data_IF_187006890828
#
_entry.id   IF_187006890828
#
_cell.length_a   1.000
_cell.length_b   1.000
_cell.length_c   1.000
_cell.angle_alpha   90.00
_cell.angle_beta   90.00
_cell.angle_gamma   90.00
#
_symmetry.space_group_name_H-M   'P 1'
#
loop_
_entity.id
_entity.type
_entity.pdbx_description
1 polymer ?
#
# COMPACT_ATOMS: atom_id res chain seq x y z
N UNK A 1 -6.97 -26.35 -12.48
CA UNK A 1 -6.80 -24.86 -11.83
C UNK A 1 -5.96 -24.62 -13.16
N UNK A 2 -6.27 -23.17 -13.66
CA UNK A 2 -5.63 -22.32 -14.88
C UNK A 2 -3.76 -22.52 -13.94
N UNK A 3 -2.61 -23.38 -14.47
CA UNK A 3 -1.72 -22.64 -14.14
C UNK A 3 -1.16 -21.17 -14.73
N UNK A 4 -1.68 -19.79 -13.71
CA UNK A 4 -1.05 -19.07 -13.95
C UNK A 4 0.82 -18.54 -13.89
N UNK A 5 1.10 -17.65 -15.17
CA UNK A 5 2.04 -16.98 -14.77
C UNK A 5 2.60 -16.83 -13.52
N UNK A 6 4.31 -17.38 -13.47
CA UNK A 6 4.17 -16.97 -12.43
C UNK A 6 4.45 -15.69 -12.05
N UNK A 7 4.49 -14.90 -10.53
CA UNK A 7 4.54 -13.69 -10.09
C UNK A 7 5.76 -13.36 -9.60
N UNK A 8 6.21 -12.46 -10.67
CA UNK A 8 7.77 -11.88 -10.23
C UNK A 8 7.68 -11.19 -8.97
N UNK A 9 8.37 -11.33 -8.27
CA UNK A 9 8.46 -10.12 -7.14
C UNK A 9 10.43 -9.64 -7.47
N UNK A 10 10.52 -8.50 -7.45
CA UNK A 10 11.49 -7.91 -7.90
C UNK A 10 12.38 -8.12 -6.87
N UNK A 11 13.70 -8.39 -6.77
CA UNK A 11 14.63 -7.86 -5.40
C UNK A 11 14.12 -6.61 -4.76
N UNK A 12 14.14 -6.40 -3.49
CA UNK A 12 13.95 -5.14 -3.00
C UNK A 12 12.55 -4.26 -3.24
N UNK A 13 11.45 -5.15 -3.73
CA UNK A 13 10.63 -4.78 -4.59
C UNK A 13 9.21 -5.55 -3.96
N UNK A 14 8.04 -5.20 -4.46
CA UNK A 14 6.58 -6.00 -3.87
C UNK A 14 5.93 -6.43 -5.23
N UNK A 15 5.30 -8.02 -4.72
CA UNK A 15 4.61 -8.46 -5.25
C UNK A 15 3.17 -7.71 -5.44
N UNK A 16 2.09 -7.57 -6.53
CA UNK A 16 1.06 -6.88 -6.30
C UNK A 16 -0.06 -8.18 -6.45
N UNK A 17 -1.05 -8.34 -5.63
CA UNK A 17 -2.25 -8.98 -5.81
C UNK A 17 -3.70 -7.72 -5.86
N UNK A 18 -4.53 -7.77 -6.92
CA UNK A 18 -5.24 -7.11 -7.04
C UNK A 18 -6.42 -7.87 -7.96
N UNK A 19 -7.44 -7.18 -7.71
CA UNK A 19 -8.80 -7.60 -8.94
C UNK A 19 -8.65 -7.43 -10.58
N UNK A 20 -8.24 -6.51 -10.50
CA UNK A 20 -8.00 -6.21 -12.11
C UNK A 20 -6.66 -7.14 -12.42
N UNK A 21 -5.33 -7.20 -11.94
CA UNK A 21 -4.28 -7.79 -12.34
C UNK A 21 -4.00 -9.51 -11.82
N UNK A 22 -3.14 -9.61 -11.26
CA UNK A 22 -2.75 -10.99 -10.55
C UNK A 22 -3.35 -11.18 -9.46
N UNK A 23 -4.32 -12.31 -9.39
CA UNK A 23 -5.01 -12.51 -7.82
C UNK A 23 -5.27 -14.11 -7.70
N UNK A 24 -5.74 -14.15 -6.49
CA UNK A 24 -5.98 -15.33 -6.10
C UNK A 24 -7.16 -15.48 -5.66
N UNK A 25 -8.13 -16.27 -6.04
CA UNK A 25 -9.11 -16.62 -6.55
C UNK A 25 -9.64 -17.83 -5.17
N UNK A 26 -10.22 -17.75 -4.42
CA UNK A 26 -10.96 -18.65 -3.24
C UNK A 26 -12.13 -19.38 -3.78
N UNK A 27 -12.12 -20.12 -4.33
CA UNK A 27 -13.49 -20.91 -4.20
C UNK A 27 -14.04 -21.67 -3.19
N UNK A 28 -15.14 -21.42 -2.53
CA UNK A 28 -15.34 -21.45 -1.18
C UNK A 28 -17.42 -21.45 -1.18
N UNK A 29 -17.78 -22.46 -0.41
CA UNK A 29 -19.16 -22.41 -0.61
C UNK A 29 -19.58 -20.71 0.00
N UNK A 30 -20.71 -20.66 -0.10
CA UNK A 30 -21.09 -19.34 0.30
C UNK A 30 -21.90 -19.21 1.60
N UNK A 31 -20.78 -18.18 2.28
CA UNK A 31 -20.60 -17.95 3.49
C UNK A 31 -20.32 -18.59 4.60
N UNK A 32 -18.79 -19.17 3.64
CA UNK A 32 -17.86 -19.80 4.62
C UNK A 32 -17.17 -18.78 5.20
N UNK A 33 -16.44 -17.96 3.93
CA UNK A 33 -15.71 -16.99 4.20
C UNK A 33 -16.29 -15.48 4.49
N UNK A 34 -16.97 -15.45 5.83
CA UNK A 34 -17.28 -14.30 6.81
C UNK A 34 -16.38 -13.16 6.58
N UNK A 35 -16.95 -12.05 6.73
CA UNK A 35 -16.12 -10.75 7.26
C UNK A 35 -15.18 -11.04 8.78
N UNK A 36 -14.17 -10.65 8.94
CA UNK A 36 -13.34 -11.08 10.01
C UNK A 36 -13.10 -12.47 10.34
N UNK A 37 -12.91 -13.17 9.35
CA UNK A 37 -12.72 -14.54 9.67
C UNK A 37 -11.52 -14.68 8.74
N UNK A 38 -10.50 -15.55 9.54
CA UNK A 38 -9.36 -15.85 8.55
C UNK A 38 -9.09 -17.34 8.16
N UNK A 39 -8.31 -16.90 6.73
CA UNK A 39 -8.38 -18.13 6.13
C UNK A 39 -6.54 -18.52 5.69
N UNK A 40 -5.94 -19.72 6.36
CA UNK A 40 -5.19 -20.50 6.51
C UNK A 40 -4.50 -20.68 5.08
N UNK A 41 -3.93 -19.64 4.56
CA UNK A 41 -2.95 -20.07 2.86
C UNK A 41 -1.34 -20.23 2.75
N UNK A 42 -0.63 -21.23 2.30
CA UNK A 42 0.42 -21.55 2.14
C UNK A 42 0.64 -20.69 0.51
N UNK A 43 1.95 -19.91 0.49
CA UNK A 43 2.17 -19.09 -1.01
C UNK A 43 4.14 -20.23 -0.87
N UNK A 44 4.13 -20.60 -2.05
CA UNK A 44 5.05 -21.20 -2.61
C UNK A 44 5.90 -20.10 -3.04
N UNK A 45 6.90 -20.06 -3.00
CA UNK A 45 8.13 -19.13 -3.90
C UNK A 45 9.44 -20.11 -4.50
N UNK A 46 9.79 -19.69 -5.40
CA UNK A 46 11.20 -20.84 -5.94
C UNK A 46 12.32 -20.90 -5.18
N UNK A 47 12.83 -19.26 -4.42
CA UNK A 47 13.87 -19.12 -3.91
C UNK A 47 13.43 -18.97 -2.30
N UNK A 48 12.01 -18.55 -1.88
CA UNK A 48 12.18 -18.34 -0.23
C UNK A 48 11.31 -19.63 -0.03
N UNK A 49 10.84 -20.53 -0.85
CA UNK A 49 10.00 -21.73 -0.16
C UNK A 49 8.70 -21.50 -0.03
N UNK A 50 8.42 -22.30 1.28
CA UNK A 50 6.68 -21.87 1.79
C UNK A 50 6.60 -21.08 3.06
N UNK A 51 5.91 -20.05 2.83
CA UNK A 51 5.32 -19.29 3.77
C UNK A 51 4.05 -18.99 3.84
N UNK A 52 3.75 -19.49 4.75
CA UNK A 52 2.41 -19.48 5.66
C UNK A 52 1.91 -17.94 6.06
N UNK A 53 0.30 -18.09 5.88
CA UNK A 53 0.28 -16.62 5.73
C UNK A 53 -1.57 -16.93 6.35
N UNK A 54 -2.15 -15.95 6.88
CA UNK A 54 -3.43 -15.76 7.23
C UNK A 54 -4.21 -14.79 6.62
N UNK A 55 -5.14 -14.99 5.44
CA UNK A 55 -5.92 -13.43 4.95
C UNK A 55 -7.33 -13.50 5.55
N UNK A 56 -7.77 -12.61 6.16
CA UNK A 56 -8.36 -12.04 6.65
C UNK A 56 -9.62 -11.15 5.72
N UNK A 57 -10.67 -11.60 5.61
CA UNK A 57 -11.97 -10.87 5.18
C UNK A 57 -12.07 -9.56 5.72
N UNK A 58 -11.13 -8.57 5.08
CA UNK A 58 -11.93 -7.29 5.96
C UNK A 58 -13.52 -6.54 5.28
N UNK A 59 -13.95 -7.33 4.40
CA UNK A 59 -15.17 -6.66 3.44
C UNK A 59 -14.77 -5.83 2.31
N UNK A 60 -15.53 -5.32 2.04
CA UNK A 60 -15.61 -4.02 0.79
C UNK A 60 -13.88 -3.06 1.62
N UNK A 61 -13.13 -2.72 0.58
CA UNK A 61 -12.36 -2.13 0.82
C UNK A 61 -13.13 -0.82 1.11
N UNK A 62 -13.72 -0.49 2.45
CA UNK A 62 -13.97 1.53 2.52
C UNK A 62 -12.49 1.75 2.90
N UNK A 63 -12.23 2.83 1.90
CA UNK A 63 -11.02 3.91 2.70
C UNK A 63 -11.99 4.60 3.69
N UNK A 64 -11.96 4.47 4.86
CA UNK A 64 -12.65 5.45 5.72
C UNK A 64 -11.17 5.80 6.47
N UNK A 65 -11.23 6.86 6.06
CA UNK A 65 -10.11 8.09 6.49
C UNK A 65 -10.89 8.24 7.77
N UNK A 66 -10.66 7.66 8.86
CA UNK A 66 -11.23 8.50 10.33
C UNK A 66 -10.36 9.31 10.44
N UNK A 67 -11.04 10.57 10.15
CA UNK A 67 -10.65 11.83 10.02
C UNK A 67 -10.91 12.35 12.10
N UNK A 68 -11.54 11.64 12.74
CA UNK A 68 -11.67 12.02 14.20
C UNK A 68 -10.34 11.80 14.74
N UNK A 69 -9.30 11.62 14.44
CA UNK A 69 -8.35 11.05 15.15
C UNK A 69 -7.42 11.40 14.38
N UNK A 70 -7.18 12.70 13.56
CA UNK A 70 -5.95 13.08 13.04
C UNK A 70 -5.34 13.96 13.76
N UNK A 71 -3.75 14.20 12.86
CA UNK A 71 -2.81 15.18 13.42
C UNK A 71 -2.72 16.52 12.52
N UNK A 72 -2.64 18.21 12.96
CA UNK A 72 -2.55 18.61 12.48
C UNK A 72 -1.78 19.59 13.27
N UNK A 73 -0.54 20.01 12.49
CA UNK A 73 1.11 21.14 13.03
C UNK A 73 1.14 21.93 11.84
N UNK A 74 2.12 22.75 12.47
CA UNK A 74 1.94 24.41 12.24
C UNK A 74 3.26 24.36 11.82
N UNK A 75 3.73 24.22 11.09
CA UNK A 75 3.53 24.35 9.60
C UNK A 75 2.94 22.43 9.46
N UNK A 76 1.97 22.95 8.61
CA UNK A 76 1.78 21.25 8.31
C UNK A 76 2.71 20.93 7.31
N UNK A 77 2.45 19.54 6.87
CA UNK A 77 3.26 18.44 6.47
C UNK A 77 2.97 18.56 4.74
N UNK A 78 3.55 18.69 3.65
CA UNK A 78 3.07 18.56 2.42
C UNK A 78 3.74 17.22 1.80
N UNK A 79 3.32 16.62 0.93
CA UNK A 79 3.11 15.81 -0.29
C UNK A 79 3.22 16.03 -1.32
N UNK A 80 4.11 15.65 -2.72
CA UNK A 80 3.83 15.21 -3.94
C UNK A 80 4.56 14.73 -4.35
N UNK A 81 4.11 13.40 -4.92
CA UNK A 81 4.30 11.89 -5.91
C UNK A 81 4.71 12.47 -7.23
N UNK A 82 5.77 11.87 -7.28
CA UNK A 82 6.36 11.71 -8.82
C UNK A 82 6.86 10.65 -9.58
N UNK A 83 6.79 9.90 -10.48
CA UNK A 83 7.46 8.99 -11.46
C UNK A 83 9.47 8.62 -11.44
N UNK A 84 9.70 8.35 -10.25
CA UNK A 84 11.59 8.31 -10.86
C UNK A 84 11.30 7.29 -11.66
N UNK A 85 11.20 5.94 -11.15
CA UNK A 85 10.70 5.28 -13.26
C UNK A 85 9.37 5.11 -13.21
N UNK A 86 8.97 5.39 -14.43
CA UNK A 86 7.79 5.14 -14.69
C UNK A 86 6.91 3.83 -15.02
N UNK A 87 5.70 3.97 -14.45
CA UNK A 87 5.09 2.39 -14.40
C UNK A 87 5.15 1.87 -15.95
N UNK A 88 5.79 0.61 -15.81
CA UNK A 88 5.53 -0.62 -16.66
C UNK A 88 5.03 -1.94 -16.18
N UNK A 89 4.81 -2.82 -17.27
CA UNK A 89 4.77 -4.62 -17.06
C UNK A 89 5.79 -4.90 -15.61
N UNK A 90 7.22 -4.43 -16.03
CA UNK A 90 8.51 -4.85 -14.93
C UNK A 90 8.55 -4.29 -13.39
N UNK A 91 7.16 -3.10 -13.17
CA UNK A 91 6.94 -1.98 -12.15
C UNK A 91 7.38 -0.70 -12.59
N UNK A 92 7.47 -0.02 -10.99
CA UNK A 92 7.83 1.24 -11.39
C UNK A 92 8.09 1.86 -10.33
N UNK A 93 9.13 2.91 -9.87
CA UNK A 93 9.89 3.71 -8.95
C UNK A 93 9.44 4.97 -8.21
N UNK A 94 8.15 5.21 -7.15
CA UNK A 94 7.75 6.30 -7.30
C UNK A 94 8.59 7.37 -6.11
N UNK A 95 8.63 8.54 -6.41
CA UNK A 95 9.40 9.71 -5.52
C UNK A 95 8.59 10.52 -4.93
N UNK A 96 8.53 10.15 -3.61
CA UNK A 96 7.55 11.18 -2.44
C UNK A 96 8.61 12.25 -1.98
N UNK A 97 8.34 14.06 -2.55
CA UNK A 97 8.68 15.25 -2.19
C UNK A 97 7.79 15.70 -0.91
N UNK A 98 8.33 15.79 0.40
CA UNK A 98 7.82 16.05 1.17
C UNK A 98 8.78 17.86 1.98
N UNK A 99 7.71 18.19 2.76
CA UNK A 99 8.53 19.34 3.39
C UNK A 99 7.38 19.31 5.14
N UNK A 100 8.23 19.92 5.73
CA UNK A 100 7.79 19.81 6.45
C UNK A 100 7.89 18.59 7.40
N UNK A 101 8.12 17.47 6.77
CA UNK A 101 8.32 15.89 7.18
C UNK A 101 9.50 15.34 7.51
N UNK A 102 9.72 14.54 8.72
CA UNK A 102 10.57 13.56 8.53
C UNK A 102 10.22 11.69 8.39
N UNK A 103 10.80 11.00 7.65
CA UNK A 103 10.82 9.99 7.79
C UNK A 103 11.07 9.40 8.99
N UNK A 104 10.40 8.66 9.15
CA UNK A 104 11.13 7.77 10.91
C UNK A 104 10.60 6.54 11.21
N UNK A 105 11.17 5.52 11.58
CA UNK A 105 11.01 4.24 11.42
C UNK A 105 10.98 3.72 13.06
N UNK A 106 10.09 3.65 13.58
CA UNK A 106 9.46 3.78 15.00
C UNK A 106 8.50 2.37 15.22
N UNK A 107 9.03 1.57 16.81
CA UNK A 107 7.63 1.08 17.20
C UNK A 107 6.45 1.28 16.77
N UNK A 108 5.83 0.55 16.55
CA UNK A 108 4.18 0.54 16.61
C UNK A 108 3.41 1.43 17.58
N UNK A 109 3.93 1.47 19.12
CA UNK A 109 3.59 2.05 20.32
C UNK A 109 4.23 3.36 20.64
N UNK A 110 5.10 3.75 19.23
CA UNK A 110 5.42 5.33 19.79
C UNK A 110 4.47 6.30 19.89
N UNK A 111 5.65 6.97 20.48
CA UNK A 111 4.80 8.30 20.63
C UNK A 111 4.97 9.42 19.81
N UNK A 112 3.77 10.13 19.23
CA UNK A 112 3.50 10.89 18.60
C UNK A 112 4.93 12.23 18.66
N UNK A 113 5.69 12.49 17.70
CA UNK A 113 6.92 13.63 17.48
C UNK A 113 5.97 14.66 16.18
N UNK A 114 5.79 15.78 16.21
CA UNK A 114 5.26 17.15 15.49
C UNK A 114 6.44 16.47 14.16
N UNK A 115 5.83 16.15 12.86
CA UNK A 115 6.21 16.42 11.55
C UNK A 115 6.87 14.86 11.72
N UNK A 116 6.36 13.98 12.05
CA UNK A 116 7.74 12.99 11.66
C UNK A 116 6.90 11.81 12.00
N UNK A 117 6.95 10.61 11.25
CA UNK A 117 6.29 9.40 10.90
C UNK A 117 6.51 8.44 9.51
N UNK A 118 5.53 8.12 9.23
CA UNK A 118 6.04 7.26 7.85
C UNK A 118 4.48 7.18 6.71
N UNK A 119 4.92 6.72 5.46
CA UNK A 119 3.92 7.17 4.40
C UNK A 119 2.51 5.33 4.45
N UNK A 120 1.57 5.66 4.23
CA UNK A 120 0.89 4.52 4.09
C UNK A 120 1.02 4.67 2.57
N UNK A 121 0.88 3.33 1.93
CA UNK A 121 0.76 3.20 0.28
C UNK A 121 -0.07 2.71 -0.15
N UNK A 122 -1.25 2.75 -0.88
CA UNK A 122 -1.83 2.12 -1.60
C UNK A 122 -2.58 1.97 -3.18
N UNK A 123 -2.57 0.80 -3.44
CA UNK A 123 -2.95 0.81 -4.97
C UNK A 123 -4.28 -0.24 -4.89
N UNK A 124 -5.23 0.93 -5.79
CA UNK A 124 -6.57 0.31 -5.97
C UNK A 124 -7.44 0.27 -4.64
N UNK A 125 -6.46 1.09 -3.72
CA UNK A 125 -7.47 1.15 -2.42
C UNK A 125 -6.85 0.09 -1.27
N UNK A 126 -6.43 -0.65 -2.10
CA UNK A 126 -5.42 -2.17 -1.27
C UNK A 126 -4.32 -1.61 -0.73
N UNK A 127 -3.99 -1.46 0.78
CA UNK A 127 -2.77 -0.95 1.17
C UNK A 127 -1.87 -1.82 1.18
N UNK A 128 -0.80 -1.15 0.79
CA UNK A 128 0.39 -2.12 0.02
C UNK A 128 1.53 -2.25 1.39
N UNK A 129 1.74 -1.49 2.16
CA UNK A 129 2.34 -0.73 3.08
C UNK A 129 2.71 0.48 3.84
N UNK A 130 3.88 0.50 4.96
CA UNK A 130 4.32 1.80 5.25
C UNK A 130 5.44 1.77 4.43
N UNK A 131 5.79 2.84 4.46
CA UNK A 131 6.90 3.60 3.96
C UNK A 131 7.65 4.62 5.00
N UNK A 132 9.35 4.18 4.77
CA UNK A 132 9.94 4.63 6.08
C UNK A 132 11.27 6.01 5.32
N UNK A 133 10.64 6.36 4.20
CA UNK A 133 11.48 6.80 2.71
C UNK A 133 11.06 7.77 2.29
N UNK A 134 11.25 8.10 1.21
CA UNK A 134 11.19 9.24 0.02
C UNK A 134 10.95 8.51 -1.05
N UNK A 135 11.36 7.50 -1.39
CA UNK A 135 11.31 6.60 -2.60
C UNK A 135 10.27 5.01 -2.24
N UNK A 136 9.61 4.60 -3.31
CA UNK A 136 9.05 3.49 -3.18
C UNK A 136 9.21 2.12 -4.27
N UNK A 137 9.59 1.22 -4.19
CA UNK A 137 9.32 0.33 -5.53
C UNK A 137 7.82 -0.56 -5.78
N UNK A 138 7.38 0.14 -6.68
CA UNK A 138 6.04 -1.00 -7.30
C UNK A 138 6.82 -2.43 -7.99
N UNK A 139 6.60 -4.08 -7.82
CA UNK A 139 6.77 -4.61 -8.46
C UNK A 139 6.19 -4.66 -9.38
N UNK A 140 6.25 -5.80 -10.22
CA UNK A 140 5.32 -6.24 -11.64
C UNK A 140 3.67 -6.06 -11.46
N UNK A 141 3.65 -4.78 -12.55
CA UNK A 141 2.21 -5.14 -12.75
C UNK A 141 1.65 -6.09 -13.90
N UNK A 142 0.07 -6.17 -14.03
CA UNK A 142 -0.78 -6.86 -15.09
C UNK A 142 -0.99 -5.34 -15.80
N UNK A 143 -1.44 -5.65 -17.33
CA UNK A 143 -2.29 -4.82 -18.00
C UNK A 143 -3.60 -3.99 -17.61
N UNK A 144 -3.59 -3.12 -17.02
CA UNK A 144 -4.73 -2.16 -16.65
C UNK A 144 -4.65 -0.58 -15.74
N UNK A 145 -6.12 -0.56 -15.59
CA UNK A 145 -5.74 1.20 -14.70
C UNK A 145 -5.25 0.22 -13.70
N UNK A 146 -4.37 1.81 -13.11
CA UNK A 146 -4.60 1.60 -11.12
C UNK A 146 -4.54 3.11 -10.56
N UNK A 147 -4.66 2.99 -9.73
CA UNK A 147 -4.88 4.47 -8.33
C UNK A 147 -3.76 4.35 -7.87
N UNK A 148 -2.62 4.45 -7.92
CA UNK A 148 -1.64 4.75 -6.21
C UNK A 148 -2.13 5.78 -5.40
N UNK A 149 -2.09 5.53 -4.24
CA UNK A 149 -2.29 6.50 -3.41
C UNK A 149 -1.45 7.02 -2.75
N UNK A 150 -0.81 7.54 -1.59
CA UNK A 150 -0.03 7.70 -0.16
C UNK A 150 -0.65 8.76 0.40
N UNK A 151 -0.35 8.62 1.98
CA UNK A 151 -0.61 9.37 3.09
C UNK A 151 0.42 9.44 3.53
N UNK A 152 0.39 10.75 4.56
CA UNK A 152 1.23 10.95 5.22
C UNK A 152 0.87 10.38 7.03
N UNK A 153 1.12 10.01 7.76
CA UNK A 153 0.79 9.62 9.15
C UNK A 153 1.97 9.49 10.23
N UNK A 154 1.59 10.27 11.19
CA UNK A 154 2.43 10.07 12.48
C UNK A 154 3.02 9.12 13.24
N UNK A 155 3.74 8.86 13.66
CA UNK A 155 4.54 7.48 14.59
C UNK A 155 2.95 6.43 15.33
N UNK A 156 2.34 7.28 15.60
CA UNK A 156 0.81 6.73 16.28
C UNK A 156 -0.14 6.45 15.51
N UNK A 157 0.29 6.28 14.13
CA UNK A 157 -0.49 6.21 13.05
C UNK A 157 -1.92 6.56 12.77
N UNK A 158 -1.65 8.36 13.09
CA UNK A 158 -2.68 8.93 13.03
C UNK A 158 -2.29 9.59 11.83
N UNK A 159 -3.51 10.62 10.68
CA UNK A 159 -2.91 10.63 9.42
C UNK A 159 -2.93 11.85 9.72
N UNK A 160 -1.79 12.78 8.99
CA UNK A 160 -1.54 13.98 9.01
C UNK A 160 -2.47 14.81 8.21
N UNK A 161 -3.31 16.20 8.77
CA UNK A 161 -4.20 17.03 7.85
C UNK A 161 -3.67 18.34 8.05
N UNK A 162 -3.96 19.19 6.56
CA UNK A 162 -3.72 20.21 6.74
C UNK A 162 -4.90 21.16 6.53
N UNK A 163 -5.19 22.30 6.12
CA UNK A 163 -5.94 23.77 6.26
C UNK A 163 -6.95 22.29 4.57
N UNK A 164 -6.46 21.79 3.84
CA UNK A 164 -6.79 21.71 2.90
C UNK A 164 -7.91 19.84 2.74
N UNK A 165 -7.35 19.37 4.18
CA UNK A 165 -7.67 18.47 4.09
C UNK A 165 -6.49 17.12 4.43
N UNK A 166 -6.87 16.24 3.70
CA UNK A 166 -5.62 14.93 4.45
C UNK A 166 -4.63 15.51 3.80
N UNK A 167 -3.44 14.82 4.05
CA UNK A 167 -1.98 15.43 3.56
C UNK A 167 -1.73 13.91 2.90
N UNK A 168 -2.10 14.10 1.77
CA UNK A 168 -2.42 13.17 0.59
C UNK A 168 -2.09 13.41 -0.63
N UNK A 169 -1.49 12.19 -1.59
CA UNK A 169 -0.94 12.19 -3.31
C UNK A 169 -2.18 11.60 -3.96
N UNK A 170 -2.06 11.09 -4.80
CA UNK A 170 -2.46 10.39 -6.49
C UNK A 170 -2.04 10.35 -7.32
N UNK A 171 -1.82 9.04 -8.27
CA UNK A 171 -1.38 9.12 -9.16
C UNK A 171 -2.18 7.77 -9.80
N UNK A 172 -2.31 8.56 -11.19
CA UNK A 172 -3.37 7.56 -12.13
C UNK A 172 -2.55 7.14 -13.02
N UNK A 173 -2.76 6.06 -13.60
CA UNK A 173 -1.89 5.51 -14.60
C UNK A 173 -2.46 3.83 -15.22
N UNK A 174 -1.88 3.88 -16.31
CA UNK A 174 -2.38 2.70 -17.11
C UNK A 174 -1.10 1.50 -17.18
N UNK A 175 -0.76 0.11 -17.28
CA UNK A 175 -0.13 -0.41 -17.66
C UNK A 175 -1.04 -1.28 -19.20
N UNK A 176 -0.15 -0.80 -20.15
CA UNK A 176 -0.47 -1.55 -21.20
C UNK A 176 0.24 -3.00 -21.54
N UNK A 177 -0.30 -3.60 -22.71
CA UNK A 177 -0.02 -5.34 -23.21
C UNK A 177 1.39 -4.81 -23.69
#
# INVERSE_FOLDING_TARGET
GHKGSAIIIPKDGTGILAMDGAHIMLMTKPGTFKQGTFIPLNLTFENAGIVAIRLQNTGAAVMNHDMSNSVSEIPAPTLELNWEDVPTKNGAKLSLETNNFTFSRTDDDAAHVPNEGHAHVYLNGLKLGRLYSNTYQIGALSPGNYTLSVSLNSNDHRPYVSDSGPVMGALIFEIQD
#
